data_IF_265452462238
#
_entry.id   IF_265452462238
#
_cell.length_a   1.000
_cell.length_b   1.000
_cell.length_c   1.000
_cell.angle_alpha   90.00
_cell.angle_beta   90.00
_cell.angle_gamma   90.00
#
_symmetry.space_group_name_H-M   'P 1'
#
loop_
_entity.id
_entity.type
_entity.pdbx_description
1 polymer ?
#
# COMPACT_ATOMS: atom_id res chain seq x y z
N UNK A 1 26.81 1.76 -14.55
CA UNK A 1 25.94 0.91 -12.97
C UNK A 1 26.67 -0.69 -12.27
N UNK A 2 26.61 -0.64 -11.43
CA UNK A 2 27.60 -1.81 -10.86
C UNK A 2 26.55 -3.64 -11.24
N UNK A 3 27.49 -4.19 -12.31
CA UNK A 3 26.88 -5.95 -11.70
C UNK A 3 28.04 -6.23 -11.00
N UNK A 4 27.57 -7.33 -10.29
CA UNK A 4 28.28 -8.10 -9.39
C UNK A 4 28.49 -9.14 -10.46
N UNK A 5 29.74 -10.14 -10.36
CA UNK A 5 30.32 -11.20 -10.86
C UNK A 5 30.08 -12.21 -9.58
N UNK A 6 28.91 -13.32 -9.55
CA UNK A 6 29.12 -13.93 -8.84
C UNK A 6 30.03 -15.27 -8.38
N UNK A 7 29.78 -15.95 -7.44
CA UNK A 7 31.04 -17.62 -7.45
C UNK A 7 30.98 -17.85 -8.69
N UNK A 8 30.14 -18.16 -9.51
CA UNK A 8 29.52 -19.15 -10.73
C UNK A 8 29.80 -18.10 -11.53
N UNK A 9 30.36 -17.20 -11.72
CA UNK A 9 31.01 -16.25 -13.02
C UNK A 9 29.18 -15.37 -13.92
N UNK A 10 28.40 -15.46 -12.73
CA UNK A 10 26.62 -14.77 -13.88
C UNK A 10 27.19 -13.54 -13.32
N UNK A 11 26.73 -12.53 -14.19
CA UNK A 11 26.43 -11.05 -14.19
C UNK A 11 25.60 -10.56 -13.57
N UNK A 12 24.80 -9.87 -12.11
CA UNK A 12 24.10 -9.68 -11.48
C UNK A 12 23.48 -8.19 -11.23
N UNK A 13 22.73 -7.56 -11.25
CA UNK A 13 22.41 -6.41 -11.05
C UNK A 13 22.70 -5.91 -9.51
N UNK A 14 22.94 -4.91 -8.92
CA UNK A 14 23.38 -4.87 -7.34
C UNK A 14 21.98 -3.94 -7.13
N UNK A 15 21.13 -3.23 -8.11
CA UNK A 15 20.31 -2.54 -7.63
C UNK A 15 18.89 -2.83 -8.83
N UNK A 16 18.05 -2.10 -8.22
CA UNK A 16 16.59 -2.06 -8.96
C UNK A 16 16.17 -1.70 -10.48
N UNK A 17 17.83 -0.91 -10.60
CA UNK A 17 18.13 -0.41 -11.88
C UNK A 17 19.08 -0.72 -12.82
N UNK A 18 19.42 -1.25 -13.96
CA UNK A 18 20.64 -1.65 -14.50
C UNK A 18 21.03 -1.01 -16.03
N UNK A 19 22.26 -0.89 -16.45
CA UNK A 19 22.38 -0.27 -17.82
C UNK A 19 23.19 -1.49 -18.45
N UNK A 20 23.13 -1.73 -19.58
CA UNK A 20 23.97 -2.77 -20.35
C UNK A 20 24.19 -2.12 -21.88
N UNK A 21 25.48 -2.03 -22.12
CA UNK A 21 26.34 -1.81 -23.46
C UNK A 21 25.88 -3.18 -24.43
N UNK A 22 26.29 -2.69 -25.77
CA UNK A 22 26.04 -3.77 -26.75
C UNK A 22 27.08 -4.82 -26.37
N UNK A 23 26.62 -6.11 -26.74
CA UNK A 23 27.03 -7.57 -26.60
C UNK A 23 27.41 -7.88 -24.57
N UNK A 24 26.98 -6.79 -23.72
CA UNK A 24 26.44 -6.97 -22.54
C UNK A 24 25.92 -8.48 -21.97
N UNK A 25 25.89 -8.76 -21.25
CA UNK A 25 25.41 -10.35 -20.46
C UNK A 25 24.91 -10.06 -19.08
N UNK A 26 23.47 -10.48 -18.70
CA UNK A 26 23.16 -10.04 -17.63
C UNK A 26 22.22 -11.24 -17.39
N UNK A 27 22.21 -11.75 -15.70
CA UNK A 27 21.05 -12.46 -15.39
C UNK A 27 19.94 -12.05 -14.74
N UNK A 28 18.80 -11.87 -15.20
CA UNK A 28 17.18 -11.34 -15.31
C UNK A 28 16.45 -11.94 -16.08
N UNK A 29 15.48 -11.88 -14.92
CA UNK A 29 14.32 -12.89 -15.63
C UNK A 29 13.18 -11.91 -16.41
N UNK A 30 13.13 -11.57 -17.86
CA UNK A 30 12.63 -10.15 -18.34
C UNK A 30 10.80 -10.18 -18.07
N UNK A 31 10.06 -11.21 -17.38
CA UNK A 31 9.06 -10.86 -16.70
C UNK A 31 8.73 -10.20 -15.63
N UNK A 32 9.54 -10.41 -14.60
CA UNK A 32 10.10 -9.34 -13.53
C UNK A 32 10.84 -7.78 -13.76
N UNK A 33 11.07 -7.80 -14.91
CA UNK A 33 12.22 -6.25 -15.14
C UNK A 33 11.24 -5.71 -16.05
N UNK A 34 11.24 -4.31 -16.21
CA UNK A 34 11.24 -3.61 -17.12
C UNK A 34 12.23 -3.54 -18.11
N UNK A 35 12.67 -3.95 -19.18
CA UNK A 35 14.04 -3.83 -19.82
C UNK A 35 13.22 -3.02 -21.33
N UNK A 36 14.39 -1.77 -21.39
CA UNK A 36 14.49 -0.87 -22.60
C UNK A 36 15.39 -0.99 -23.55
N UNK A 37 15.06 -1.02 -24.73
CA UNK A 37 16.21 -1.96 -25.48
C UNK A 37 16.12 -3.05 -26.31
N UNK A 38 17.43 -3.26 -27.44
CA UNK A 38 17.29 -4.56 -28.00
C UNK A 38 17.99 -5.37 -27.09
N UNK A 39 17.43 -6.56 -27.24
CA UNK A 39 18.25 -7.72 -26.46
C UNK A 39 17.65 -9.45 -27.53
N UNK A 40 18.23 -10.19 -27.00
CA UNK A 40 17.91 -11.42 -27.05
C UNK A 40 17.91 -12.30 -25.50
N UNK A 41 16.68 -12.92 -25.29
CA UNK A 41 16.17 -13.30 -24.39
C UNK A 41 16.86 -14.78 -24.34
N UNK A 42 17.68 -15.16 -23.20
CA UNK A 42 17.52 -16.84 -22.98
C UNK A 42 17.31 -16.99 -21.61
N UNK A 43 16.91 -18.65 -21.12
CA UNK A 43 16.47 -18.97 -19.97
C UNK A 43 16.42 -18.17 -18.98
N UNK A 44 17.77 -17.44 -18.66
CA UNK A 44 18.11 -17.03 -17.31
C UNK A 44 18.61 -15.68 -17.40
N UNK A 45 18.74 -15.43 -18.19
CA UNK A 45 19.68 -13.73 -19.01
C UNK A 45 19.25 -13.24 -20.07
N UNK A 46 19.33 -11.89 -20.23
CA UNK A 46 19.30 -11.52 -21.65
C UNK A 46 20.94 -11.33 -22.04
N UNK A 47 21.06 -10.74 -23.56
CA UNK A 47 21.96 -10.23 -23.96
C UNK A 47 21.80 -9.47 -25.08
N UNK A 48 21.95 -8.20 -24.85
CA UNK A 48 22.14 -6.95 -25.28
C UNK A 48 22.35 -6.67 -26.66
N UNK A 49 21.61 -6.33 -27.66
CA UNK A 49 22.04 -6.29 -29.25
C UNK A 49 21.91 -4.45 -29.24
N UNK A 50 21.82 -3.95 -28.46
CA UNK A 50 21.96 -2.44 -28.39
C UNK A 50 22.25 -1.80 -26.51
N UNK A 51 22.51 -0.44 -26.57
CA UNK A 51 22.45 -0.59 -24.93
C UNK A 51 20.80 -0.34 -25.06
N UNK A 52 20.79 -1.06 -23.18
CA UNK A 52 19.77 -1.38 -22.68
C UNK A 52 19.80 -0.95 -21.43
N UNK A 53 18.70 -0.62 -21.13
CA UNK A 53 18.37 -0.26 -19.57
C UNK A 53 17.01 -1.22 -19.34
N UNK A 54 17.41 -1.97 -17.93
CA UNK A 54 16.15 -2.14 -17.18
C UNK A 54 15.81 -1.91 -15.97
N UNK A 55 14.44 -1.89 -15.59
CA UNK A 55 14.34 -1.50 -14.14
C UNK A 55 13.28 -2.67 -13.74
N UNK A 56 13.61 -3.60 -12.48
CA UNK A 56 12.90 -4.32 -11.38
C UNK A 56 11.43 -3.74 -11.53
N UNK A 57 10.25 -4.65 -12.29
CA UNK A 57 8.88 -3.95 -11.64
C UNK A 57 8.81 -4.02 -10.33
N UNK A 58 9.11 -3.19 -9.69
CA UNK A 58 8.42 -2.80 -7.70
C UNK A 58 7.21 -2.68 -8.48
N UNK A 59 5.95 -3.11 -8.63
CA UNK A 59 4.37 -2.84 -8.77
C UNK A 59 4.27 -2.99 -7.24
N UNK A 60 4.21 -2.42 -6.42
CA UNK A 60 3.13 -2.14 -5.59
C UNK A 60 3.39 0.25 -5.51
N UNK A 61 2.04 0.61 -6.04
CA UNK A 61 1.97 1.86 -5.69
C UNK A 61 1.19 1.67 -4.36
N UNK A 62 1.90 1.80 -3.25
CA UNK A 62 1.45 2.04 -1.79
C UNK A 62 0.24 3.52 -1.92
N UNK A 63 -1.05 2.50 -1.97
CA UNK A 63 -1.79 4.05 -1.82
C UNK A 63 -2.22 3.80 -0.35
N UNK A 64 -2.42 5.08 0.40
CA UNK A 64 -3.07 5.06 2.18
C UNK A 64 -4.02 6.02 1.68
N UNK A 65 -5.00 5.17 2.36
CA UNK A 65 -6.21 5.94 2.43
C UNK A 65 -6.02 6.52 3.98
N UNK A 66 -6.56 7.53 4.69
CA UNK A 66 -6.49 7.77 6.49
C UNK A 66 -7.50 8.60 6.74
N UNK A 67 -7.90 8.58 7.99
CA UNK A 67 -8.97 9.40 8.63
C UNK A 67 -9.04 9.46 9.99
N UNK A 68 -9.66 10.01 10.69
CA UNK A 68 -9.45 10.32 12.43
C UNK A 68 -10.47 10.82 12.70
N UNK A 69 -11.07 10.66 13.84
CA UNK A 69 -11.95 11.81 14.72
C UNK A 69 -13.19 11.72 13.56
N UNK A 70 -13.87 10.67 13.86
CA UNK A 70 -14.82 10.13 12.99
C UNK A 70 -16.48 10.03 14.25
N UNK A 71 -16.40 10.59 15.02
CA UNK A 71 -17.15 10.41 16.37
C UNK A 71 -18.50 9.69 15.90
N UNK A 72 -18.77 8.59 15.28
CA UNK A 72 -19.79 8.21 14.77
C UNK A 72 -20.54 7.90 16.39
N UNK A 73 -21.89 7.82 16.10
CA UNK A 73 -23.00 7.50 17.14
C UNK A 73 -23.62 6.30 16.32
N UNK A 74 -25.18 7.08 16.02
CA UNK A 74 -26.72 6.19 15.96
C UNK A 74 -26.35 6.21 14.49
N UNK A 75 -26.37 7.73 13.72
CA UNK A 75 -25.88 7.95 12.58
C UNK A 75 -24.81 8.54 11.66
N UNK A 76 -24.24 8.22 10.52
CA UNK A 76 -23.25 8.73 10.01
C UNK A 76 -23.21 10.11 8.94
N UNK A 77 -22.58 10.93 9.61
CA UNK A 77 -22.64 12.22 8.24
C UNK A 77 -22.51 11.87 7.22
N UNK A 78 -23.25 12.17 5.98
CA UNK A 78 -22.88 11.95 4.93
C UNK A 78 -21.79 12.33 4.04
N UNK A 79 -20.68 12.78 4.92
CA UNK A 79 -19.32 13.74 4.61
C UNK A 79 -18.79 12.21 4.72
N UNK A 80 -18.80 11.57 5.99
CA UNK A 80 -18.35 10.48 6.04
C UNK A 80 -18.62 9.03 5.35
N UNK A 81 -19.56 8.97 4.53
CA UNK A 81 -20.22 8.66 3.73
C UNK A 81 -19.55 8.64 2.55
N UNK A 82 -19.82 9.65 2.23
CA UNK A 82 -18.91 10.21 1.06
C UNK A 82 -17.23 10.07 0.89
N UNK A 83 -16.76 9.96 1.65
CA UNK A 83 -15.55 9.63 2.20
C UNK A 83 -15.16 7.90 1.63
N UNK A 84 -16.08 7.19 2.39
CA UNK A 84 -15.74 6.03 2.38
C UNK A 84 -15.94 5.23 0.91
N UNK A 85 -16.83 5.74 0.22
CA UNK A 85 -17.37 5.71 -1.02
C UNK A 85 -16.15 6.23 -1.70
N UNK A 86 -15.34 7.44 -1.58
CA UNK A 86 -14.30 7.45 -2.67
C UNK A 86 -13.06 6.56 -2.45
N UNK A 87 -12.79 6.13 -1.06
CA UNK A 87 -11.88 5.30 -0.81
C UNK A 87 -12.25 3.97 -1.48
N UNK A 88 -13.60 3.92 -1.10
CA UNK A 88 -13.86 2.05 -2.46
C UNK A 88 -13.58 2.26 -3.79
N UNK A 89 -13.91 3.42 -4.24
CA UNK A 89 -13.50 3.57 -5.61
C UNK A 89 -12.11 3.66 -6.30
N UNK A 90 -11.10 4.22 -4.90
CA UNK A 90 -9.77 4.62 -5.39
C UNK A 90 -9.12 2.92 -4.75
N UNK A 91 -9.70 2.28 -3.89
CA UNK A 91 -8.97 0.87 -3.44
C UNK A 91 -7.49 1.26 -2.91
N UNK A 92 -7.50 1.74 -2.20
CA UNK A 92 -5.79 1.80 -1.18
C UNK A 92 -5.79 0.62 -0.85
N UNK A 93 -4.22 0.51 -0.39
CA UNK A 93 -3.98 -0.94 -0.31
C UNK A 93 -3.48 -0.93 1.33
N UNK A 94 -3.71 -0.08 1.86
CA UNK A 94 -4.38 0.30 3.49
C UNK A 94 -5.35 1.29 3.69
N UNK A 95 -6.34 1.52 4.47
CA UNK A 95 -7.26 2.24 5.17
C UNK A 95 -6.69 2.45 6.64
N UNK A 96 -6.22 3.15 7.01
CA UNK A 96 -5.58 3.92 8.31
C UNK A 96 -6.82 4.67 9.18
N UNK A 97 -7.82 3.97 10.18
CA UNK A 97 -8.33 4.98 11.05
C UNK A 97 -7.55 5.16 12.41
N UNK A 98 -7.39 6.58 12.53
CA UNK A 98 -6.81 7.56 13.71
C UNK A 98 -7.43 7.91 14.36
N UNK A 99 -8.25 7.07 15.24
CA UNK A 99 -8.53 7.64 16.47
C UNK A 99 -10.21 7.86 16.47
N UNK A 100 -10.80 7.79 17.70
CA UNK A 100 -12.20 8.63 17.86
C UNK A 100 -12.93 7.57 17.19
N UNK A 101 -13.49 7.03 16.73
CA UNK A 101 -14.38 6.46 15.68
C UNK A 101 -16.05 6.33 16.20
N UNK A 102 -15.67 6.58 17.65
CA UNK A 102 -17.53 6.71 18.42
C UNK A 102 -17.21 7.85 19.37
N UNK A 103 -18.10 8.49 19.51
CA UNK A 103 -19.02 9.67 20.05
C UNK A 103 -17.78 9.60 21.08
N UNK A 104 -18.01 8.60 22.06
CA UNK A 104 -18.20 8.16 23.32
C UNK A 104 -17.70 9.21 24.64
N UNK A 105 -16.78 9.24 25.41
CA UNK A 105 -16.98 10.60 26.80
C UNK A 105 -15.44 11.42 26.95
N UNK A 106 -14.49 10.66 25.96
CA UNK A 106 -13.05 11.47 25.68
C UNK A 106 -12.59 12.09 27.17
N UNK A 107 -13.17 11.66 28.14
CA UNK A 107 -12.78 12.41 29.70
C UNK A 107 -13.53 13.74 29.57
N UNK A 108 -14.30 14.18 28.60
CA UNK A 108 -15.66 15.62 29.15
C UNK A 108 -17.38 15.24 29.34
N UNK A 109 -17.67 13.76 29.34
CA UNK A 109 -18.61 13.92 29.27
C UNK A 109 -18.80 12.18 30.09
N UNK A 110 -20.14 12.06 30.70
CA UNK A 110 -20.77 11.01 31.47
C UNK A 110 -21.87 10.07 30.29
N UNK A 111 -20.55 10.31 29.62
CA UNK A 111 -21.15 9.30 28.07
C UNK A 111 -21.08 8.16 28.31
N UNK A 112 -21.72 7.35 28.50
CA UNK A 112 -21.39 5.78 28.37
C UNK A 112 -21.22 5.36 26.51
N UNK A 113 -20.38 4.43 26.45
CA UNK A 113 -20.07 3.58 25.26
C UNK A 113 -20.98 3.21 24.90
N UNK A 114 -22.44 3.08 23.70
CA UNK A 114 -22.88 2.19 23.32
C UNK A 114 -21.89 1.05 22.03
N UNK A 115 -22.01 -0.25 22.42
CA UNK A 115 -21.76 -0.96 21.61
C UNK A 115 -21.99 -0.89 20.31
N UNK A 116 -23.42 -0.20 20.19
CA UNK A 116 -24.16 -0.45 18.84
C UNK A 116 -23.55 0.74 18.01
N UNK A 117 -22.39 1.83 18.26
CA UNK A 117 -22.29 2.57 17.89
C UNK A 117 -20.95 2.32 17.10
N UNK A 118 -20.02 1.24 18.08
CA UNK A 118 -18.91 0.81 17.04
C UNK A 118 -19.40 -0.52 15.94
N UNK A 119 -20.69 -1.39 16.39
CA UNK A 119 -21.52 -1.94 15.12
C UNK A 119 -21.62 -1.10 14.07
N UNK A 120 -21.92 -0.09 14.11
CA UNK A 120 -22.93 0.88 13.06
C UNK A 120 -21.04 1.53 12.53
N UNK A 121 -20.24 1.92 13.13
CA UNK A 121 -18.85 2.32 12.44
C UNK A 121 -18.14 1.29 11.61
N UNK A 122 -18.27 -0.63 12.35
CA UNK A 122 -17.57 -1.26 11.51
C UNK A 122 -18.23 -2.02 10.66
N UNK A 123 -19.72 -2.05 10.61
CA UNK A 123 -20.65 -2.27 9.19
C UNK A 123 -20.30 -1.28 8.18
N UNK A 124 -20.51 0.18 8.35
CA UNK A 124 -19.99 0.97 7.28
C UNK A 124 -18.79 1.25 6.74
N UNK A 125 -17.52 0.68 7.69
CA UNK A 125 -16.11 0.37 7.12
C UNK A 125 -15.81 -0.96 6.20
N UNK A 126 -16.37 -1.86 7.37
CA UNK A 126 -15.89 -3.28 6.69
C UNK A 126 -16.75 -3.25 5.48
N UNK A 127 -17.35 -2.79 5.02
CA UNK A 127 -18.83 -2.73 3.29
C UNK A 127 -17.92 -1.85 2.58
N UNK A 128 -17.47 -0.97 2.78
CA UNK A 128 -16.58 0.32 1.93
C UNK A 128 -15.05 0.14 1.68
N UNK A 129 -14.26 0.02 2.92
CA UNK A 129 -12.98 0.22 2.67
C UNK A 129 -12.06 -1.40 2.98
N UNK A 130 -11.04 -1.72 1.76
CA UNK A 130 -9.87 -2.71 2.06
C UNK A 130 -9.19 -2.23 3.20
N UNK A 131 -8.24 -3.29 3.97
CA UNK A 131 -7.50 -3.51 4.45
C UNK A 131 -7.41 -2.30 5.65
N UNK A 132 -8.14 -2.57 6.45
CA UNK A 132 -8.57 -1.26 7.68
C UNK A 132 -7.52 -1.65 9.01
N UNK A 133 -6.89 -0.42 9.09
CA UNK A 133 -5.95 -0.18 9.96
C UNK A 133 -6.47 0.52 11.53
N UNK A 134 -7.21 0.09 12.20
CA UNK A 134 -7.59 1.37 13.33
C UNK A 134 -6.65 1.39 14.74
N UNK A 135 -6.34 2.46 14.96
CA UNK A 135 -5.67 2.95 16.19
C UNK A 135 -6.69 3.48 16.82
N UNK A 136 -7.21 2.73 18.30
CA UNK A 136 -7.93 3.93 19.09
C UNK A 136 -7.32 5.09 19.39
N UNK A 137 -8.29 6.39 19.97
CA UNK A 137 -8.51 7.41 20.51
C UNK A 137 -8.75 7.20 22.14
N UNK A 138 -9.01 8.27 22.68
CA UNK A 138 -9.86 8.19 23.75
C UNK A 138 -10.74 8.79 24.28
N UNK A 139 -11.86 9.03 22.68
CA UNK A 139 -13.56 8.74 22.97
C UNK A 139 -13.56 7.52 22.70
N UNK A 140 -12.55 6.08 22.15
CA UNK A 140 -13.11 4.86 22.19
C UNK A 140 -13.19 4.39 22.91
N UNK A 141 -12.54 4.83 23.85
CA UNK A 141 -12.26 3.93 25.58
C UNK A 141 -13.33 4.14 26.96
N UNK A 142 -13.99 3.70 27.27
CA UNK A 142 -14.61 4.41 28.54
C UNK A 142 -13.29 4.54 29.37
N UNK A 143 -13.40 5.91 30.20
CA UNK A 143 -12.56 6.00 31.47
C UNK A 143 -12.59 4.96 32.88
N UNK A 144 -11.88 4.70 33.26
CA UNK A 144 -11.48 3.58 34.14
C UNK A 144 -12.06 4.51 35.34
#
# INVERSE_FOLDING_TARGET
>A
MSVIKTPVGDYRPTSNIFHLNEKGKIYVDPLTWCIQGKYTPHEKFIVSESEVTGQFIDIYPLTIGWIGDLHIKDTISEKIEKFFELCSKINPSVNVIVGDIVNGSGLYNDCTIENEWFVNAWNTMKEKLSNIFWTKGNHDVEPL
#
